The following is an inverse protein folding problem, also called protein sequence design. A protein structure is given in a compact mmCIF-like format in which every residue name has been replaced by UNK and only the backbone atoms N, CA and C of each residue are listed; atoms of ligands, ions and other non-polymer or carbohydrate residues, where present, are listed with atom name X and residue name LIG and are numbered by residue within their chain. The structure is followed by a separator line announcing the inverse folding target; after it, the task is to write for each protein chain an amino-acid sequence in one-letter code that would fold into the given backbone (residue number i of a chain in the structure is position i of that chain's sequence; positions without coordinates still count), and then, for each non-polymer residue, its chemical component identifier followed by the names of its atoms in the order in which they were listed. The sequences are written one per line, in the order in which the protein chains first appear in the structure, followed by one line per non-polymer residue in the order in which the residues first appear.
data_IF_742797050524
#
_entry.id   IF_742797050524
#
_cell.length_a   1.000
_cell.length_b   1.000
_cell.length_c   1.000
_cell.angle_alpha   90.00
_cell.angle_beta   90.00
_cell.angle_gamma   90.00
#
_symmetry.space_group_name_H-M   'P 1'
#
loop_
_entity.id
_entity.type
_entity.pdbx_description
1 polymer ?
#
# COMPACT_ATOMS: atom_id res chain seq x y z
N UNK A 1 19.11 -2.72 20.12
CA UNK A 1 18.80 -3.31 18.82
C UNK A 1 17.43 -2.61 18.39
N UNK A 2 17.85 -1.03 18.85
CA UNK A 2 16.69 0.02 17.98
C UNK A 2 16.61 0.41 17.08
N UNK A 3 18.16 0.73 16.74
CA UNK A 3 18.07 0.80 15.07
C UNK A 3 17.89 -0.12 13.96
N UNK A 4 17.28 -1.17 14.47
CA UNK A 4 16.76 -2.25 13.89
C UNK A 4 15.48 -2.12 13.12
N UNK A 5 14.62 -1.96 14.68
CA UNK A 5 13.16 -1.21 14.05
C UNK A 5 12.87 -0.15 13.81
N UNK A 6 13.63 0.58 13.62
CA UNK A 6 14.17 2.24 12.92
C UNK A 6 14.34 1.17 12.05
N UNK A 7 14.99 0.82 11.24
CA UNK A 7 14.68 0.43 9.46
C UNK A 7 13.73 0.09 9.14
N UNK A 8 12.88 -1.06 10.01
CA UNK A 8 11.71 -2.00 9.45
C UNK A 8 10.56 -0.97 9.55
N UNK A 9 10.70 -0.10 10.29
CA UNK A 9 9.19 1.11 10.50
C UNK A 9 9.83 2.05 9.22
N UNK A 10 10.66 2.37 8.68
CA UNK A 10 11.38 3.01 7.36
C UNK A 10 10.62 2.41 6.45
N UNK A 11 11.28 1.52 5.98
CA UNK A 11 10.81 -0.12 4.98
C UNK A 11 9.06 0.17 4.72
N UNK A 12 8.26 -0.14 6.04
CA UNK A 12 6.92 -0.41 5.96
C UNK A 12 6.42 1.40 5.37
N UNK A 13 6.65 1.99 6.81
CA UNK A 13 6.38 3.67 6.15
C UNK A 13 6.69 3.99 4.18
N UNK A 14 7.74 3.49 3.98
CA UNK A 14 8.17 3.47 2.38
C UNK A 14 6.94 2.81 1.54
N UNK A 15 6.60 1.48 1.77
CA UNK A 15 5.39 1.04 1.18
C UNK A 15 4.53 1.54 1.41
N UNK A 16 3.73 1.89 2.27
CA UNK A 16 2.76 2.93 2.86
C UNK A 16 2.37 3.50 1.91
N UNK A 17 3.50 4.92 1.93
CA UNK A 17 3.58 5.97 0.72
C UNK A 17 3.21 5.18 -0.50
N UNK A 18 4.06 4.23 -1.07
CA UNK A 18 3.63 3.37 -2.19
C UNK A 18 1.85 3.10 -2.78
N UNK A 19 1.77 2.82 -1.34
CA UNK A 19 0.14 2.09 -2.04
C UNK A 19 -0.80 3.57 -1.56
N UNK A 20 -0.44 4.91 -0.73
CA UNK A 20 -1.35 5.56 -0.85
C UNK A 20 -1.27 6.79 -2.29
N UNK A 21 -0.06 6.54 -3.42
CA UNK A 21 0.24 7.18 -3.90
C UNK A 21 -0.60 6.08 -5.00
N UNK A 22 -0.56 5.02 -5.47
CA UNK A 22 -1.50 4.06 -5.87
C UNK A 22 -3.03 4.02 -5.31
N UNK A 23 -3.36 4.09 -4.54
CA UNK A 23 -5.18 4.43 -4.24
C UNK A 23 -5.18 5.91 -5.06
N UNK A 24 -4.59 6.90 -4.41
CA UNK A 24 -4.77 8.09 -5.46
C UNK A 24 -4.60 8.48 -6.76
N UNK A 25 -3.87 7.36 -7.61
CA UNK A 25 -3.94 6.92 -8.82
C UNK A 25 -5.08 6.60 -9.62
N UNK A 26 -5.33 5.65 -8.65
CA UNK A 26 -6.77 4.68 -9.02
C UNK A 26 -8.00 5.16 -8.97
N UNK A 27 -8.14 6.56 -7.97
CA UNK A 27 -8.63 7.66 -7.94
C UNK A 27 -8.69 8.89 -9.02
N UNK A 28 -8.06 9.07 -9.54
CA UNK A 28 -7.32 10.32 -10.63
C UNK A 28 -7.71 9.63 -11.80
N UNK A 29 -8.25 8.17 -12.40
CA UNK A 29 -8.09 7.94 -13.09
C UNK A 29 -9.61 7.44 -13.59
N UNK A 30 -10.42 6.89 -12.08
CA UNK A 30 -11.67 6.24 -11.77
C UNK A 30 -12.59 7.44 -12.22
N UNK A 31 -12.28 8.57 -11.59
CA UNK A 31 -12.76 9.94 -11.70
C UNK A 31 -12.28 10.45 -12.93
N UNK A 32 -12.25 9.99 -13.85
CA UNK A 32 -11.27 10.78 -15.22
C UNK A 32 -10.96 11.92 -14.98
N UNK A 33 -10.03 12.18 -14.07
CA UNK A 33 -9.25 13.24 -13.73
C UNK A 33 -8.49 13.65 -14.44
N UNK A 34 -7.58 12.32 -15.05
CA UNK A 34 -6.30 12.01 -15.59
C UNK A 34 -6.76 10.81 -16.73
N UNK A 35 -6.55 11.11 -17.69
CA UNK A 35 -6.51 9.85 -18.93
C UNK A 35 -5.07 8.86 -18.64
N UNK A 36 -5.71 7.76 -18.60
CA UNK A 36 -5.42 6.49 -18.79
C UNK A 36 -4.26 6.06 -20.16
N UNK A 37 -5.13 6.32 -21.05
CA UNK A 37 -4.23 6.62 -22.39
C UNK A 37 -3.27 7.45 -22.62
N UNK A 38 -2.22 8.10 -21.66
CA UNK A 38 -1.46 8.86 -21.97
C UNK A 38 -0.02 7.82 -21.47
N UNK A 39 0.78 7.23 -22.40
CA UNK A 39 2.09 6.84 -21.97
C UNK A 39 2.52 7.08 -20.48
N UNK A 40 2.42 8.42 -20.89
CA UNK A 40 3.51 8.72 -18.73
C UNK A 40 2.38 7.98 -17.91
N UNK A 41 1.10 8.40 -17.67
CA UNK A 41 -0.01 7.87 -16.85
C UNK A 41 0.38 6.57 -16.52
N UNK A 42 0.09 5.90 -17.82
CA UNK A 42 0.35 3.94 -18.04
C UNK A 42 0.79 3.78 -17.52
N UNK A 43 2.27 4.36 -17.74
CA UNK A 43 4.02 3.79 -16.71
C UNK A 43 3.93 3.77 -15.59
N UNK A 44 3.10 5.13 -14.88
CA UNK A 44 3.52 5.19 -13.52
C UNK A 44 2.48 4.35 -12.89
N UNK A 45 1.55 3.96 -13.31
CA UNK A 45 0.08 3.08 -12.92
C UNK A 45 0.83 1.66 -13.10
N UNK A 46 1.79 1.66 -13.88
CA UNK A 46 1.83 0.18 -14.03
C UNK A 46 3.53 0.14 -13.06
N UNK A 47 4.34 0.80 -13.40
CA UNK A 47 5.36 0.86 -12.13
C UNK A 47 4.78 0.35 -10.22
N UNK A 48 3.61 1.17 -10.28
CA UNK A 48 2.67 1.42 -8.63
C UNK A 48 2.73 -0.29 -8.84
N UNK A 49 1.28 -1.02 -9.62
CA UNK A 49 1.42 -1.91 -9.96
C UNK A 49 2.16 -3.10 -9.56
N UNK A 50 3.31 -3.12 -10.49
CA UNK A 50 4.77 -3.67 -10.30
C UNK A 50 5.32 -4.21 -9.00
N UNK A 51 5.52 -2.97 -8.21
CA UNK A 51 5.84 -3.18 -7.20
C UNK A 51 4.98 -3.27 -5.70
N UNK A 52 3.64 -3.23 -5.63
CA UNK A 52 2.56 -3.92 -4.63
C UNK A 52 1.73 -4.63 -5.14
N UNK A 53 2.11 -5.40 -6.24
CA UNK A 53 0.87 -6.88 -6.43
C UNK A 53 1.71 -7.89 -5.85
N UNK A 54 3.05 -8.34 -5.60
CA UNK A 54 3.11 -9.37 -4.78
C UNK A 54 2.78 -9.34 -2.91
N UNK A 55 2.67 -8.17 -2.67
CA UNK A 55 2.31 -7.49 -0.92
C UNK A 55 0.48 -7.85 -1.56
N UNK A 56 0.15 -7.38 -2.54
CA UNK A 56 -1.58 -6.70 -3.13
C UNK A 56 -2.33 -8.50 -3.42
N UNK A 57 -1.72 -9.46 -4.26
CA UNK A 57 -2.49 -10.17 -5.18
C UNK A 57 -2.60 -11.34 -4.02
N UNK A 58 -2.41 -11.42 -2.43
CA UNK A 58 -3.31 -12.61 -1.82
C UNK A 58 -4.25 -11.50 -0.91
N UNK A 59 -4.33 -10.94 -1.22
CA UNK A 59 -5.56 -9.52 -0.29
C UNK A 59 -6.77 -10.07 -1.40
N UNK A 60 -6.54 -9.74 -2.57
CA UNK A 60 -7.35 -9.65 -3.81
C UNK A 60 -7.58 -11.13 -4.07
N UNK A 61 -7.21 -12.30 -3.70
CA UNK A 61 -7.96 -13.72 -3.80
C UNK A 61 -8.69 -13.65 -2.60
N UNK A 62 -8.97 -12.71 -1.70
CA UNK A 62 -9.87 -13.27 -0.36
C UNK A 62 -11.09 -11.59 -0.86
N UNK A 63 -10.75 -10.72 -1.19
CA UNK A 63 -11.83 -9.86 -1.40
C UNK A 63 -12.60 -10.00 -2.65
N UNK A 64 -13.88 -9.58 -2.27
CA UNK A 64 -15.20 -9.40 -3.82
C UNK A 64 -14.68 -8.28 -4.19
N UNK A 65 -14.78 -9.03 -5.85
CA UNK A 65 -14.58 -7.29 -7.02
C UNK A 65 -15.91 -6.65 -6.30
N UNK A 66 -14.81 -5.42 -5.96
CA UNK A 66 -16.09 -3.96 -5.27
C UNK A 66 -16.61 -3.02 -6.06
N UNK A 67 -16.65 -3.85 -8.11
CA UNK A 67 -17.16 -2.89 -8.70
C UNK A 67 -16.14 -1.60 -9.11
N UNK A 68 -15.14 -2.06 -9.61
CA UNK A 68 -14.23 -1.16 -10.39
C UNK A 68 -13.31 -0.05 -8.99
N UNK A 69 -13.40 0.14 -8.39
CA UNK A 69 -12.08 0.17 -6.74
C UNK A 69 -11.62 -0.76 -6.42
N UNK A 70 -10.28 -0.66 -6.38
CA UNK A 70 -9.66 -2.17 -5.31
C UNK A 70 -9.53 -1.30 -3.99
N UNK A 71 -9.87 -1.49 -2.75
CA UNK A 71 -10.09 -1.69 -1.82
C UNK A 71 -8.90 -2.46 -1.34
N UNK A 72 -8.34 -3.39 -1.84
CA UNK A 72 -6.93 -4.03 -1.46
C UNK A 72 -5.67 -2.82 -1.02
N UNK A 73 -5.45 -2.16 -1.71
CA UNK A 73 -4.57 -0.97 -1.14
C UNK A 73 -4.94 -0.44 0.27
N UNK A 74 -5.68 -0.36 0.76
CA UNK A 74 -6.29 0.29 1.90
C UNK A 74 -5.93 -0.66 2.99
N UNK A 75 -6.79 -2.23 2.85
CA UNK A 75 -6.48 -3.08 3.60
C UNK A 75 -5.02 -3.58 3.99
N UNK A 76 -3.76 -3.35 2.63
CA UNK A 76 -2.83 -3.61 2.87
C UNK A 76 -2.20 -2.86 4.01
N UNK A 77 -2.47 -1.51 3.62
CA UNK A 77 -1.78 -0.46 4.55
C UNK A 77 -2.66 -0.06 6.00
N UNK A 78 -3.69 -1.14 6.43
CA UNK A 78 -3.80 -1.46 8.01
C UNK A 78 -3.84 -2.54 8.43
N UNK A 79 -3.25 -3.75 7.91
CA UNK A 79 -1.91 -4.72 8.24
C UNK A 79 -1.03 -4.36 8.19
N UNK A 80 -0.04 -3.72 7.59
CA UNK A 80 0.93 -3.35 7.97
C UNK A 80 1.14 -2.20 8.97
N UNK A 81 0.22 -1.19 9.23
CA UNK A 81 0.37 -0.79 10.49
C UNK A 81 0.06 -1.53 11.64
N UNK A 82 -1.22 -2.24 11.46
CA UNK A 82 -0.99 -3.37 12.65
C UNK A 82 -0.27 -4.17 12.86
N UNK A 83 0.61 -4.54 11.90
CA UNK A 83 1.85 -5.31 12.42
C UNK A 83 2.95 -4.69 12.35
N UNK A 84 3.64 -3.45 12.14
CA UNK A 84 4.05 -2.49 12.71
C UNK A 84 4.21 -2.21 13.97
N UNK A 85 2.60 -1.98 14.56
CA UNK A 85 2.48 -1.46 15.70
C UNK A 85 2.84 -2.55 17.06
N UNK A 86 2.87 -3.58 16.20
CA UNK A 86 2.42 -5.23 17.24
C UNK A 86 4.30 -5.41 17.48
N UNK A 87 4.62 -5.24 16.20
CA UNK A 87 6.43 -5.34 16.39
C UNK A 87 6.68 -4.79 17.38
N UNK A 88 6.55 -3.51 17.41
CA UNK A 88 7.03 -2.39 18.90
C UNK A 88 6.96 -2.70 19.97
N UNK A 89 5.51 -3.04 20.04
CA UNK A 89 4.74 -3.22 21.14
C UNK A 89 5.97 -4.77 22.15
N UNK A 90 6.08 -5.70 21.25
CA UNK A 90 6.35 -6.86 21.44
C UNK A 90 8.24 -6.30 21.62
N UNK A 91 8.43 -5.41 21.13
CA UNK A 91 10.37 -5.23 20.80
C UNK A 91 10.57 -4.72 22.12
N UNK A 92 9.86 -3.38 22.24
CA UNK A 92 9.80 -2.62 23.21
C UNK A 92 9.00 -2.06 24.37
N UNK A 93 7.96 -2.73 24.75
CA UNK A 93 7.33 -3.37 25.59
C UNK A 93 6.36 -1.29 25.77
N UNK A 94 5.91 -0.68 24.51
CA UNK A 94 5.68 0.62 24.65
C UNK A 94 4.14 0.27 24.44
N UNK A 95 3.34 0.77 25.19
CA UNK A 95 1.33 1.30 25.10
C UNK A 95 1.67 2.48 24.73
N UNK A 96 1.18 2.61 23.12
CA UNK A 96 1.20 3.55 22.15
C UNK A 96 1.91 4.51 22.32
#
# INVERSE_FOLDING_TARGET
MHSFLILVDSLVSFIVWILIIQVIMSWLIAFNIINSGNKFVWQINYALHKLTNPLLSPIQQILPNLGGIDISPVILIIVLHFARNLLFEFFLGTPF
#
